data_IF_947419584651
#
_entry.id   IF_947419584651
#
_cell.length_a   1.000
_cell.length_b   1.000
_cell.length_c   1.000
_cell.angle_alpha   90.00
_cell.angle_beta   90.00
_cell.angle_gamma   90.00
#
_symmetry.space_group_name_H-M   'P 1'
#
loop_
_entity.id
_entity.type
_entity.pdbx_description
1 polymer ?
#
# COMPACT_ATOMS: atom_id res chain seq x y z
N UNK A 1 -9.32 6.27 -5.89
CA UNK A 1 -9.22 5.05 -4.92
C UNK A 1 -8.65 3.93 -5.80
N UNK A 2 -7.19 3.65 -5.65
CA UNK A 2 -6.38 2.45 -5.75
C UNK A 2 -6.69 1.30 -5.60
N UNK A 3 -7.49 0.93 -4.52
CA UNK A 3 -7.70 -0.39 -4.66
C UNK A 3 -7.08 -1.41 -3.69
N UNK A 4 -6.48 -0.29 -2.88
CA UNK A 4 -5.23 -0.82 -1.74
C UNK A 4 -5.39 -1.55 -0.79
N UNK A 5 -4.96 -2.61 -0.01
CA UNK A 5 -5.66 -3.24 0.89
C UNK A 5 -4.21 -3.56 2.25
N UNK A 6 -4.94 -3.23 3.26
CA UNK A 6 -3.99 -3.37 4.27
C UNK A 6 -3.70 -5.09 4.90
N UNK A 7 -2.77 -5.56 4.86
CA UNK A 7 -2.49 -6.73 5.09
C UNK A 7 -2.65 -7.33 6.52
N UNK A 8 -2.29 -6.26 7.79
CA UNK A 8 -2.61 -6.94 8.63
C UNK A 8 -2.46 -5.41 9.52
N UNK A 9 -1.91 -5.68 11.17
CA UNK A 9 -1.18 -4.92 11.73
C UNK A 9 -0.08 -4.46 11.53
N UNK A 10 0.31 -2.69 11.93
CA UNK A 10 0.97 -2.05 11.64
C UNK A 10 2.07 -2.88 12.69
N UNK A 11 3.54 -2.60 12.12
CA UNK A 11 4.81 -3.03 12.55
C UNK A 11 5.34 -1.61 13.33
N UNK A 12 5.06 -1.53 14.63
CA UNK A 12 5.55 -0.15 15.46
C UNK A 12 6.86 -0.26 15.80
N UNK A 13 7.66 0.78 14.68
CA UNK A 13 9.07 1.17 15.58
C UNK A 13 8.94 1.96 16.52
N UNK A 14 9.59 1.79 17.98
CA UNK A 14 9.67 2.62 18.74
C UNK A 14 10.75 3.70 19.06
N UNK A 15 12.26 3.28 18.44
CA UNK A 15 12.99 3.72 18.19
C UNK A 15 13.11 5.13 17.27
N UNK A 16 12.45 4.84 16.43
CA UNK A 16 11.88 5.91 15.30
C UNK A 16 10.22 6.63 15.68
N UNK A 17 9.49 6.03 16.42
CA UNK A 17 8.08 6.49 16.56
C UNK A 17 7.06 6.43 15.47
N UNK A 18 7.20 5.28 14.71
CA UNK A 18 7.22 5.13 13.25
C UNK A 18 6.33 3.53 12.97
N UNK A 19 5.57 3.66 11.89
CA UNK A 19 4.98 2.09 12.02
C UNK A 19 4.83 1.92 10.30
N UNK A 20 5.45 0.64 9.99
CA UNK A 20 5.27 0.17 9.13
C UNK A 20 4.50 -0.35 8.49
N UNK A 21 3.40 -0.72 7.55
CA UNK A 21 2.31 -0.89 6.95
C UNK A 21 2.41 -2.01 5.95
N UNK A 22 2.33 -3.50 6.12
CA UNK A 22 2.65 -3.99 4.71
C UNK A 22 0.59 -3.86 3.80
N UNK A 23 0.90 -3.55 2.43
CA UNK A 23 0.03 -3.25 1.70
C UNK A 23 -0.23 -4.05 0.23
N UNK A 24 -1.23 -4.35 0.18
CA UNK A 24 -1.52 -5.22 -1.23
C UNK A 24 -2.60 -4.19 -2.32
N UNK A 25 -1.73 -4.23 -3.27
CA UNK A 25 -2.32 -3.43 -4.43
C UNK A 25 -3.03 -5.00 -5.73
N UNK A 26 -4.03 -4.79 -5.61
CA UNK A 26 -4.69 -5.99 -6.40
C UNK A 26 -4.66 -5.32 -7.63
N UNK A 27 -3.67 -5.60 -8.98
CA UNK A 27 -4.01 -5.43 -10.31
C UNK A 27 -4.90 -5.43 -11.00
N UNK A 28 -5.69 -6.47 -10.80
CA UNK A 28 -6.90 -6.34 -11.46
C UNK A 28 -8.37 -5.09 -11.06
N UNK A 29 -7.69 -4.66 -9.77
CA UNK A 29 -8.69 -3.00 -8.92
C UNK A 29 -7.75 -2.11 -9.20
N UNK A 30 -6.55 -1.93 -10.13
CA UNK A 30 -5.91 -0.65 -10.69
C UNK A 30 -6.38 -0.09 -11.42
N UNK A 31 -6.60 1.65 -10.97
CA UNK A 31 -7.48 2.35 -11.70
C UNK A 31 -6.56 2.55 -12.88
N UNK A 32 -6.90 2.63 -14.39
CA UNK A 32 -6.09 2.60 -15.16
C UNK A 32 -5.48 4.18 -15.14
N UNK A 33 -6.12 5.57 -14.96
CA UNK A 33 -5.31 6.74 -14.64
C UNK A 33 -4.00 6.61 -13.59
N UNK A 34 -3.78 5.32 -12.64
CA UNK A 34 -2.62 5.44 -11.72
C UNK A 34 -2.13 4.44 -12.50
N UNK A 35 -2.48 3.70 -13.16
CA UNK A 35 -0.99 2.45 -13.62
C UNK A 35 0.16 3.22 -13.69
N UNK A 36 -0.01 4.44 -14.94
CA UNK A 36 1.15 5.04 -15.31
C UNK A 36 1.87 5.27 -14.59
N UNK A 37 1.42 5.78 -13.08
CA UNK A 37 2.68 6.43 -11.96
C UNK A 37 3.57 5.12 -10.94
N UNK A 38 2.37 4.05 -11.35
CA UNK A 38 2.80 3.04 -10.13
C UNK A 38 3.47 2.03 -10.30
N UNK A 39 3.37 1.38 -11.93
CA UNK A 39 4.14 0.02 -12.79
C UNK A 39 4.81 0.82 -14.21
N UNK A 40 4.89 1.86 -14.65
CA UNK A 40 6.09 2.14 -15.48
C UNK A 40 7.33 2.85 -15.23
#
# INVERSE_FOLDING_TARGET
RLGAMMCGEPAWDPDFNTADLLMLLPMAQLNRGYARRLIA
#
